data_IF_177388690839
#
_entry.id   IF_177388690839
#
_cell.length_a   1.000
_cell.length_b   1.000
_cell.length_c   1.000
_cell.angle_alpha   90.00
_cell.angle_beta   90.00
_cell.angle_gamma   90.00
#
_symmetry.space_group_name_H-M   'P 1'
#
loop_
_entity.id
_entity.type
_entity.pdbx_description
1 polymer ?
#
# COMPACT_ATOMS: atom_id res chain seq x y z
N UNK A 1 -18.95 -17.98 -7.24
CA UNK A 1 -18.09 -17.20 -6.41
C UNK A 1 -17.03 -16.67 -8.02
N UNK A 2 -17.30 -15.32 -8.00
CA UNK A 2 -16.58 -14.76 -9.55
C UNK A 2 -14.84 -15.49 -9.46
N UNK A 3 -14.84 -16.36 -10.25
CA UNK A 3 -13.43 -16.35 -10.77
C UNK A 3 -12.83 -15.80 -11.45
N UNK A 4 -12.87 -14.23 -10.91
CA UNK A 4 -12.06 -12.72 -11.69
C UNK A 4 -10.67 -13.30 -11.21
N UNK A 5 -9.76 -13.77 -12.46
CA UNK A 5 -8.12 -14.26 -11.66
C UNK A 5 -7.45 -12.95 -11.99
N UNK A 6 -7.34 -12.03 -11.09
CA UNK A 6 -6.31 -11.28 -11.41
C UNK A 6 -4.98 -11.65 -11.80
N UNK A 7 -4.65 -10.16 -13.06
CA UNK A 7 -3.04 -10.44 -12.58
C UNK A 7 -2.56 -9.65 -12.25
N UNK A 8 -1.12 -10.10 -11.75
CA UNK A 8 -0.24 -10.19 -10.69
C UNK A 8 1.45 -9.74 -11.48
N UNK A 9 1.31 -9.33 -12.67
CA UNK A 9 2.92 -9.46 -13.49
C UNK A 9 2.86 -8.07 -13.23
N UNK A 10 3.61 -7.54 -12.09
CA UNK A 10 4.55 -6.32 -11.87
C UNK A 10 4.90 -5.21 -13.44
N UNK A 11 5.90 -6.02 -14.15
CA UNK A 11 6.35 -5.77 -15.39
C UNK A 11 4.93 -4.71 -16.88
N UNK A 12 4.15 -6.00 -16.66
CA UNK A 12 2.67 -5.60 -17.10
C UNK A 12 1.97 -4.36 -16.56
N UNK A 13 2.04 -4.13 -15.13
CA UNK A 13 1.18 -3.20 -14.44
C UNK A 13 2.15 -1.92 -14.27
N UNK A 14 3.15 -1.79 -13.71
CA UNK A 14 4.13 -0.71 -14.08
C UNK A 14 4.07 -0.26 -15.45
N UNK A 15 4.09 -0.61 -16.73
CA UNK A 15 4.02 -0.32 -17.88
C UNK A 15 2.66 0.14 -18.27
N UNK A 16 1.72 -0.24 -17.82
CA UNK A 16 0.10 0.20 -17.85
C UNK A 16 0.44 1.23 -17.43
N UNK A 17 0.73 1.41 -15.70
CA UNK A 17 0.36 2.42 -15.53
C UNK A 17 0.90 3.62 -15.67
N UNK A 18 2.49 3.78 -16.69
CA UNK A 18 3.21 4.85 -17.61
C UNK A 18 2.55 4.98 -18.76
N UNK A 19 1.87 4.03 -19.39
CA UNK A 19 1.20 4.37 -20.57
C UNK A 19 -0.25 5.29 -20.18
N UNK A 20 -1.08 5.58 -19.08
CA UNK A 20 -2.09 5.66 -18.84
C UNK A 20 -1.99 6.69 -17.39
N UNK A 21 -0.70 7.46 -17.45
CA UNK A 21 -0.69 8.06 -16.04
C UNK A 21 -1.81 9.58 -16.40
N UNK A 22 -1.85 10.00 -17.79
CA UNK A 22 -2.37 11.25 -17.84
C UNK A 22 -4.55 10.93 -17.62
N UNK A 23 -4.72 9.61 -18.25
CA UNK A 23 -5.71 8.89 -17.49
C UNK A 23 -6.64 8.95 -16.51
N UNK A 24 -5.16 8.85 -14.93
CA UNK A 24 -5.39 8.53 -14.24
C UNK A 24 -5.52 9.91 -13.20
N UNK A 25 -4.77 10.82 -13.87
CA UNK A 25 -4.76 12.18 -13.41
C UNK A 25 -6.42 12.85 -13.70
N UNK A 26 -6.62 12.66 -14.98
CA UNK A 26 -8.09 13.11 -15.25
C UNK A 26 -9.16 12.53 -14.80
N UNK A 27 -8.88 10.92 -14.05
CA UNK A 27 -9.62 10.24 -13.36
C UNK A 27 -10.16 10.91 -11.91
N UNK A 28 -8.95 11.06 -11.23
CA UNK A 28 -8.62 12.11 -10.06
C UNK A 28 -9.12 12.85 -10.04
N UNK A 29 -9.55 13.82 -11.13
CA UNK A 29 -10.70 15.10 -11.03
C UNK A 29 -11.99 14.81 -11.35
N UNK A 30 -12.05 13.79 -11.86
CA UNK A 30 -13.69 13.16 -12.33
C UNK A 30 -13.64 13.01 -10.74
N UNK A 31 -13.21 12.09 -9.72
CA UNK A 31 -13.93 11.58 -8.75
C UNK A 31 -13.79 12.93 -7.43
N UNK A 32 -12.89 13.85 -8.11
CA UNK A 32 -13.14 14.94 -6.67
C UNK A 32 -14.34 15.62 -7.24
N UNK A 33 -14.93 15.68 -8.01
CA UNK A 33 -16.32 16.59 -8.89
C UNK A 33 -17.48 14.79 -8.68
N UNK A 34 -17.20 13.85 -8.28
CA UNK A 34 -18.30 12.83 -7.96
C UNK A 34 -18.85 13.67 -7.22
N UNK A 35 -20.48 13.60 -6.99
CA UNK A 35 -21.61 13.94 -6.47
C UNK A 35 -21.89 13.32 -4.52
N UNK A 36 -21.44 12.11 -5.29
CA UNK A 36 -22.08 11.19 -3.68
C UNK A 36 -21.19 11.74 -2.53
N UNK A 37 -21.39 11.44 -1.50
CA UNK A 37 -21.13 11.70 -0.09
C UNK A 37 -19.48 11.14 -0.28
N UNK A 38 -18.70 11.73 0.33
CA UNK A 38 -17.31 10.73 0.92
C UNK A 38 -17.24 9.19 1.46
N UNK A 39 -18.70 9.11 2.76
CA UNK A 39 -18.78 8.07 2.85
C UNK A 39 -19.56 6.84 2.05
N UNK A 40 -20.32 7.30 1.12
CA UNK A 40 -21.04 6.85 -0.25
C UNK A 40 -20.00 6.06 -1.29
N UNK A 41 -18.51 6.86 -1.51
CA UNK A 41 -17.86 6.47 -2.15
C UNK A 41 -16.89 6.24 -1.27
N UNK A 42 -16.42 5.90 -0.11
CA UNK A 42 -15.85 4.88 0.80
C UNK A 42 -16.39 3.68 0.80
N UNK A 43 -17.94 4.10 0.73
CA UNK A 43 -18.76 2.69 0.98
C UNK A 43 -18.51 1.87 -0.48
N UNK A 44 -18.07 2.42 -1.73
CA UNK A 44 -18.37 1.81 -3.16
C UNK A 44 -16.63 1.47 -3.68
N UNK A 45 -16.10 2.03 -2.77
CA UNK A 45 -14.26 1.38 -3.05
C UNK A 45 -14.20 0.19 -2.12
N UNK A 46 -14.82 0.25 -0.84
CA UNK A 46 -14.40 -0.98 -0.15
C UNK A 46 -15.33 -1.89 -0.35
N UNK A 47 -16.36 -1.87 -1.07
CA UNK A 47 -17.29 -3.20 -2.34
C UNK A 47 -16.43 -3.48 -3.02
N UNK A 48 -15.85 -2.73 -3.78
CA UNK A 48 -14.62 -3.02 -4.66
C UNK A 48 -13.42 -3.84 -4.95
N UNK A 49 -13.01 -2.86 -3.46
CA UNK A 49 -11.52 -3.38 -2.93
C UNK A 49 -11.15 -4.88 -2.30
N UNK A 50 -12.58 -5.19 -1.42
CA UNK A 50 -12.75 -6.02 -0.77
C UNK A 50 -12.11 -7.54 -1.34
N UNK A 51 -13.01 -7.83 -1.94
CA UNK A 51 -12.59 -9.20 -3.14
C UNK A 51 -11.59 -8.92 -3.66
N UNK A 52 -10.92 -8.01 -4.17
CA UNK A 52 -9.32 -8.16 -4.86
C UNK A 52 -8.40 -8.01 -3.56
N UNK A 53 -8.82 -7.89 -2.65
CA UNK A 53 -7.53 -7.86 -1.68
C UNK A 53 -7.47 -9.26 -1.30
N UNK A 54 -8.71 -9.84 -0.95
CA UNK A 54 -9.21 -11.40 -1.21
C UNK A 54 -8.65 -12.33 -1.90
N UNK A 55 -8.55 -11.90 -3.30
CA UNK A 55 -8.12 -13.07 -3.99
C UNK A 55 -6.69 -12.76 -4.80
N UNK A 56 -5.92 -11.53 -4.13
CA UNK A 56 -4.59 -11.39 -4.72
C UNK A 56 -4.10 -11.48 -3.27
N UNK A 57 -2.52 -12.89 -3.66
CA UNK A 57 -1.91 -13.25 -2.43
C UNK A 57 -0.50 -12.33 -2.39
N UNK A 58 -0.29 -11.11 -1.47
CA UNK A 58 0.67 -10.18 -1.55
C UNK A 58 2.01 -10.70 -1.73
N UNK A 59 2.33 -12.29 -0.72
CA UNK A 59 3.35 -12.38 -0.86
C UNK A 59 3.91 -13.41 -2.51
N UNK A 60 3.46 -13.64 -3.26
CA UNK A 60 3.44 -13.69 -4.54
C UNK A 60 4.61 -12.80 -4.93
N UNK A 61 3.89 -11.31 -4.83
CA UNK A 61 4.83 -9.96 -5.22
C UNK A 61 5.73 -9.30 -4.54
N UNK A 62 5.57 -9.48 -3.15
CA UNK A 62 6.44 -8.58 -2.40
C UNK A 62 7.09 -7.13 -2.77
N UNK A 63 6.29 -6.73 -3.70
CA UNK A 63 6.71 -5.38 -4.33
C UNK A 63 6.48 -4.18 -3.19
N UNK A 64 5.87 -4.59 -2.58
CA UNK A 64 5.81 -3.43 -1.15
C UNK A 64 6.94 -3.39 -0.49
N UNK A 65 7.13 -4.24 -0.01
CA UNK A 65 8.30 -4.87 0.99
C UNK A 65 9.96 -4.24 -0.01
N UNK A 66 9.96 -4.46 -1.34
CA UNK A 66 10.90 -4.20 -1.93
C UNK A 66 11.20 -2.65 -2.57
N UNK A 67 10.39 -2.02 -2.15
CA UNK A 67 10.37 -0.36 -3.00
C UNK A 67 9.87 0.54 -1.75
N UNK A 68 8.38 0.40 -1.16
CA UNK A 68 8.22 1.80 -0.04
C UNK A 68 8.66 1.76 0.95
N UNK A 69 8.98 2.67 1.42
CA UNK A 69 9.10 2.86 2.56
C UNK A 69 7.90 3.05 3.55
N UNK A 70 8.64 2.28 4.33
CA UNK A 70 7.92 1.83 5.84
C UNK A 70 8.32 2.50 7.23
N UNK A 71 7.16 3.74 7.24
CA UNK A 71 7.23 4.73 8.53
C UNK A 71 6.43 3.71 9.46
N UNK A 72 6.78 3.82 10.86
CA UNK A 72 6.72 3.15 11.83
C UNK A 72 6.28 3.92 13.01
N UNK A 73 5.54 3.70 13.85
CA UNK A 73 5.03 3.96 15.63
C UNK A 73 6.43 3.91 16.63
N UNK A 74 6.45 4.27 17.64
CA UNK A 74 7.43 4.01 18.38
C UNK A 74 6.45 2.18 19.08
N UNK A 75 5.24 2.24 19.26
CA UNK A 75 4.72 0.74 18.89
C UNK A 75 4.95 -0.32 18.24
N UNK A 76 5.60 0.12 16.95
CA UNK A 76 5.36 -0.76 16.09
C UNK A 76 7.16 -1.33 16.41
N UNK A 77 8.41 -0.25 16.82
CA UNK A 77 9.10 -0.49 17.04
C UNK A 77 9.39 -1.43 18.25
N UNK A 78 8.64 -1.18 19.11
CA UNK A 78 8.59 -2.25 20.50
C UNK A 78 8.06 -3.58 20.19
N UNK A 79 6.85 -3.70 18.77
CA UNK A 79 6.47 -4.81 18.72
C UNK A 79 7.45 -5.81 17.66
N UNK A 80 8.44 -5.02 17.15
CA UNK A 80 9.87 -5.32 16.64
C UNK A 80 10.51 -6.13 17.41
N UNK A 81 11.26 -5.34 17.90
CA UNK A 81 12.18 -6.28 18.97
C UNK A 81 11.67 -7.39 20.32
N UNK A 82 10.14 -7.08 20.36
CA UNK A 82 9.81 -8.41 20.78
C UNK A 82 10.08 -9.53 20.05
N UNK A 83 9.53 -9.28 18.77
CA UNK A 83 9.13 -10.45 17.94
C UNK A 83 10.76 -10.89 17.30
N UNK A 84 11.49 -10.45 17.33
CA UNK A 84 12.80 -10.23 16.52
C UNK A 84 14.17 -10.90 17.70
N UNK A 85 13.08 -10.63 19.19
CA UNK A 85 14.27 -10.96 20.32
C UNK A 85 15.58 -10.14 20.26
N UNK A 86 15.24 -9.04 19.26
CA UNK A 86 16.52 -7.75 19.01
C UNK A 86 16.30 -6.97 20.20
N UNK A 87 17.27 -6.15 20.76
CA UNK A 87 17.15 -5.17 21.88
C UNK A 87 16.42 -3.75 20.90
N UNK A 88 15.53 -2.76 21.99
CA UNK A 88 14.89 -1.72 20.96
C UNK A 88 16.01 -0.69 20.74
N UNK A 89 16.91 -0.39 21.51
CA UNK A 89 17.93 0.53 21.08
C UNK A 89 18.73 0.11 20.11
N UNK A 90 19.49 -1.34 20.04
CA UNK A 90 19.78 -1.66 18.18
C UNK A 90 19.03 -1.35 17.47
N UNK A 91 17.45 -1.61 17.12
CA UNK A 91 16.83 -1.83 16.08
C UNK A 91 16.92 -0.13 16.12
N UNK A 92 16.44 0.70 17.27
CA UNK A 92 16.87 2.14 16.61
C UNK A 92 17.87 2.61 16.04
N UNK A 93 18.94 1.90 16.57
CA UNK A 93 20.15 2.22 16.09
C UNK A 93 20.97 1.65 14.70
N UNK A 94 20.44 0.95 13.97
CA UNK A 94 20.93 -0.40 13.27
C UNK A 94 20.08 -0.06 11.88
N UNK A 95 18.53 -0.13 12.03
CA UNK A 95 17.43 -0.67 11.74
C UNK A 95 15.98 0.48 11.17
N UNK A 96 16.43 1.49 12.70
CA UNK A 96 14.91 2.54 12.41
C UNK A 96 15.81 4.23 12.22
N UNK A 97 15.85 4.56 11.02
CA UNK A 97 16.12 6.04 11.02
C UNK A 97 14.81 6.81 11.68
N UNK A 98 14.96 7.44 12.24
CA UNK A 98 14.41 8.49 13.32
C UNK A 98 14.75 10.33 12.67
N UNK A 99 15.55 9.72 12.42
CA UNK A 99 15.96 11.45 11.51
C UNK A 99 15.57 11.70 9.97
N UNK A 100 15.87 10.69 9.46
CA UNK A 100 14.63 10.62 8.09
C UNK A 100 13.37 10.65 7.94
N UNK A 101 12.75 10.05 9.23
CA UNK A 101 11.45 10.32 9.44
C UNK A 101 11.10 11.34 9.72
N UNK A 102 11.80 12.02 10.65
CA UNK A 102 11.12 13.59 10.90
C UNK A 102 11.44 14.71 10.09
N UNK A 103 12.01 14.66 8.54
CA UNK A 103 11.70 14.87 7.55
C UNK A 103 10.62 15.01 6.86
N UNK A 104 9.49 14.00 7.12
CA UNK A 104 8.48 13.79 7.02
C UNK A 104 7.16 13.97 8.25
N UNK A 105 7.20 14.51 9.26
CA UNK A 105 6.77 14.67 10.44
C UNK A 105 6.41 12.92 10.73
N UNK A 106 7.17 12.07 10.64
CA UNK A 106 6.88 10.61 11.08
C UNK A 106 8.13 9.87 12.64
N UNK A 107 7.67 9.29 12.83
CA UNK A 107 8.48 9.11 14.06
C UNK A 107 9.78 8.19 14.28
N UNK A 108 9.35 7.45 12.80
CA UNK A 108 10.64 6.42 12.24
C UNK A 108 10.29 5.97 11.06
N UNK A 109 11.65 5.46 10.36
CA UNK A 109 11.50 4.32 9.24
C UNK A 109 12.53 3.65 9.03
N UNK A 110 12.04 2.48 8.21
CA UNK A 110 13.33 2.01 8.24
C UNK A 110 14.40 1.94 7.07
N UNK A 111 15.74 1.85 7.37
CA UNK A 111 16.58 2.59 6.75
C UNK A 111 17.13 1.95 5.57
N UNK A 112 16.82 1.09 5.24
CA UNK A 112 17.32 0.28 3.94
C UNK A 112 15.59 -0.46 3.00
N UNK A 113 15.94 0.27 2.25
CA UNK A 113 14.70 -0.80 0.69
C UNK A 113 15.76 -1.59 0.39
N UNK A 114 15.72 -3.00 -0.68
CA UNK A 114 14.16 -4.13 -0.04
C UNK A 114 14.25 -3.61 1.68
N UNK A 115 13.54 -3.98 2.17
CA UNK A 115 12.76 -4.09 3.75
C UNK A 115 14.26 -5.32 4.34
N UNK A 116 14.52 -5.00 5.25
CA UNK A 116 15.56 -5.74 6.26
C UNK A 116 15.40 -7.36 6.22
N UNK A 117 13.88 -7.36 6.89
CA UNK A 117 13.24 -8.52 7.46
C UNK A 117 12.82 -9.59 5.90
N UNK A 118 12.85 -8.73 4.69
CA UNK A 118 12.71 -9.68 3.38
C UNK A 118 13.29 -10.35 2.99
N UNK A 119 12.87 -12.01 3.22
CA UNK A 119 13.75 -13.07 2.73
C UNK A 119 12.78 -13.70 1.63
N UNK A 120 13.32 -13.46 0.36
CA UNK A 120 13.10 -13.80 -0.69
C UNK A 120 11.64 -12.81 -1.04
N UNK A 121 10.50 -13.55 -0.84
CA UNK A 121 9.03 -12.99 -1.59
C UNK A 121 8.19 -12.67 0.35
N UNK A 122 9.07 -13.75 1.53
CA UNK A 122 8.34 -13.57 2.44
C UNK A 122 8.89 -12.97 3.38
N UNK A 123 8.30 -11.87 4.48
CA UNK A 123 8.77 -10.91 5.83
C UNK A 123 9.18 -12.12 6.96
N UNK A 124 10.68 -12.08 7.42
CA UNK A 124 10.87 -12.66 8.30
C UNK A 124 10.06 -12.26 10.02
N UNK A 125 9.60 -11.32 10.01
CA UNK A 125 8.69 -10.79 10.99
C UNK A 125 7.29 -10.51 10.80
N UNK A 126 6.72 -11.60 9.62
CA UNK A 126 5.23 -11.06 9.26
C UNK A 126 4.23 -11.17 10.59
N UNK A 127 4.50 -11.74 11.82
CA UNK A 127 3.15 -11.42 12.52
C UNK A 127 3.73 -10.32 13.64
N UNK A 128 4.94 -9.66 13.19
CA UNK A 128 5.16 -8.55 14.03
C UNK A 128 5.34 -7.30 13.16
N UNK A 129 4.98 -7.46 11.97
CA UNK A 129 5.34 -6.35 10.73
C UNK A 129 4.15 -5.14 11.54
N UNK A 130 5.37 -4.01 11.14
CA UNK A 130 4.43 -2.62 11.12
C UNK A 130 3.11 -2.72 10.56
N UNK A 131 2.11 -1.91 11.62
CA UNK A 131 1.12 -1.47 11.32
C UNK A 131 0.33 -1.02 9.41
N UNK A 132 1.46 -0.21 9.18
CA UNK A 132 1.54 0.01 7.90
C UNK A 132 1.46 -1.07 7.05
N UNK A 133 2.18 -1.80 7.05
CA UNK A 133 2.84 -3.22 6.04
C UNK A 133 1.50 -3.84 6.60
N UNK A 134 0.89 -4.04 7.44
CA UNK A 134 -0.64 -4.69 7.87
C UNK A 134 -1.67 -4.87 7.05
N UNK A 135 -1.99 -3.07 6.76
CA UNK A 135 -3.08 -2.53 6.15
C UNK A 135 -2.74 -2.18 5.18
N UNK A 136 -1.92 -2.33 4.49
CA UNK A 136 -1.25 -1.75 2.80
C UNK A 136 -2.36 -3.09 1.67
N UNK A 137 -2.55 -2.69 1.12
CA UNK A 137 -3.15 -0.70 0.39
C UNK A 137 -4.36 -0.67 1.32
N UNK A 138 -4.30 0.67 1.98
CA UNK A 138 -5.19 1.09 2.59
C UNK A 138 -6.14 1.97 1.64
N UNK A 139 -7.29 2.08 1.37
CA UNK A 139 -8.23 2.42 0.24
C UNK A 139 -9.32 3.76 1.06
N UNK A 140 -9.63 3.57 2.19
CA UNK A 140 -10.48 3.87 2.93
C UNK A 140 -9.69 4.21 4.64
N UNK A 141 -11.07 4.69 5.26
CA UNK A 141 -11.38 6.33 4.99
C UNK A 141 -10.89 7.32 4.24
N UNK A 142 -11.90 8.09 3.98
CA UNK A 142 -11.13 9.46 3.22
C UNK A 142 -10.64 9.25 1.66
N UNK A 143 -11.01 8.66 0.89
CA UNK A 143 -10.19 7.90 -0.41
C UNK A 143 -10.46 8.90 -1.03
N UNK A 144 -11.40 10.13 -1.13
CA UNK A 144 -11.32 11.23 -1.92
C UNK A 144 -9.77 11.69 -1.86
N UNK A 145 -9.61 12.03 -0.24
CA UNK A 145 -8.59 12.89 -0.24
C UNK A 145 -7.35 12.35 -0.60
N UNK A 146 -7.51 11.03 -0.21
CA UNK A 146 -5.79 9.91 -0.70
C UNK A 146 -5.78 9.79 -2.06
N UNK A 147 -6.87 9.83 -2.81
CA UNK A 147 -6.54 9.43 -4.31
C UNK A 147 -5.47 9.38 -5.14
N UNK A 148 -4.78 10.65 -4.79
CA UNK A 148 -3.52 10.81 -5.32
C UNK A 148 -2.71 9.75 -5.11
N UNK A 149 -2.21 9.58 -3.70
CA UNK A 149 -1.48 8.64 -2.87
C UNK A 149 -1.26 7.30 -3.96
N UNK A 150 -3.16 7.17 -3.54
CA UNK A 150 -3.69 5.16 -4.16
C UNK A 150 -3.34 5.41 -5.53
N UNK A 151 -3.20 6.79 -6.64
CA UNK A 151 -3.03 6.51 -7.95
C UNK A 151 -1.56 6.24 -7.97
N UNK A 152 -0.32 6.96 -6.96
CA UNK A 152 0.86 6.91 -7.03
C UNK A 152 1.48 5.37 -6.88
N UNK A 153 0.43 4.53 -6.16
CA UNK A 153 0.90 3.25 -5.89
C UNK A 153 0.04 2.23 -7.24
N UNK A 154 -0.77 2.88 -8.25
CA UNK A 154 -1.21 2.04 -8.84
C UNK A 154 -0.13 1.26 -10.06
N UNK A 155 1.00 1.46 -10.22
CA UNK A 155 2.31 0.71 -11.26
C UNK A 155 3.24 0.25 -10.06
N UNK A 156 3.01 -0.03 -8.80
CA UNK A 156 3.43 -0.94 -7.86
C UNK A 156 3.01 -1.56 -7.24
N UNK A 157 1.35 -2.04 -7.37
CA UNK A 157 0.84 -2.85 -6.17
C UNK A 157 -0.45 -3.47 -7.22
N UNK A 158 -0.27 -4.86 -7.36
CA UNK A 158 -1.25 -5.12 -8.32
C UNK A 158 -3.08 -4.83 -7.55
N UNK A 159 -3.25 -5.14 -6.36
CA UNK A 159 -4.18 -4.51 -5.66
C UNK A 159 -4.73 -3.44 -6.04
N UNK A 160 -3.60 -2.33 -5.93
CA UNK A 160 -4.12 -0.84 -5.99
C UNK A 160 -4.94 -0.57 -7.92
N UNK A 161 -4.21 -1.40 -8.74
CA UNK A 161 -4.23 -1.80 -9.98
C UNK A 161 -5.76 -2.16 -10.14
N UNK A 162 -5.74 -3.09 -9.82
CA UNK A 162 -7.36 -3.96 -10.12
C UNK A 162 -8.23 -3.04 -9.66
N UNK A 163 -7.94 -2.47 -8.11
CA UNK A 163 -9.08 -1.67 -7.57
C UNK A 163 -9.75 -0.40 -7.98
N UNK A 164 -8.66 0.33 -8.86
CA UNK A 164 -8.43 1.33 -9.74
C UNK A 164 -9.82 1.71 -11.04
N UNK A 165 -8.72 0.20 -11.62
CA UNK A 165 -9.99 -0.11 -12.75
C UNK A 165 -11.00 -0.51 -13.18
N UNK A 166 -11.48 -1.15 -11.73
CA UNK A 166 -12.91 -1.63 -11.50
C UNK A 166 -13.74 -0.61 -10.81
N UNK A 167 -12.95 0.43 -10.47
CA UNK A 167 -13.49 1.78 -9.37
C UNK A 167 -13.97 2.34 -11.06
N UNK A 168 -13.00 2.71 -11.99
CA UNK A 168 -13.43 3.49 -13.21
C UNK A 168 -14.29 2.73 -13.79
N UNK A 169 -14.23 1.68 -13.86
CA UNK A 169 -15.91 1.37 -14.35
C UNK A 169 -17.25 1.08 -13.82
N UNK A 170 -17.13 0.83 -12.45
CA UNK A 170 -18.14 1.36 -11.89
C UNK A 170 -18.73 2.86 -11.88
N UNK A 171 -17.99 3.77 -11.72
CA UNK A 171 -18.77 4.95 -12.03
C UNK A 171 -18.42 5.48 -13.63
N UNK A 172 -18.78 4.56 -14.37
CA UNK A 172 -18.54 4.92 -16.08
C UNK A 172 -17.79 6.44 -16.17
N UNK A 173 -16.20 6.11 -15.99
CA UNK A 173 -15.16 6.88 -16.80
C UNK A 173 -14.98 5.73 -17.89
#
# INVERSE_FOLDING_TARGET
MNDQIYSIDLAFIAAEAVRRAEDYDAFRYFVELDERTDAELDTLVEKIAAPIIAAIDCKQCANCCRSLDVYLTENDAQHLANGTFIPLEQLLTEQIDCDRAAENEEWGVFRQKPCQFLSGKLCGVYEHRPESCRMYPVFTPDFRWTLDEILGGVGLCPIIYHTIEQLQQALGW
#
